data_IF_933200677609
#
_entry.id   IF_933200677609
#
_cell.length_a   1.000
_cell.length_b   1.000
_cell.length_c   1.000
_cell.angle_alpha   90.00
_cell.angle_beta   90.00
_cell.angle_gamma   90.00
#
_symmetry.space_group_name_H-M   'P 1'
#
loop_
_entity.id
_entity.type
_entity.pdbx_description
1 polymer ?
#
# COMPACT_ATOMS: atom_id res chain seq x y z
N UNK A 1 -19.09 -5.48 -2.60
CA UNK A 1 -18.02 -5.71 -2.60
C UNK A 1 -17.05 -5.17 -3.34
N UNK A 2 -16.16 -4.37 -2.87
CA UNK A 2 -15.31 -3.44 -3.74
C UNK A 2 -13.93 -4.14 -3.99
N UNK A 3 -13.28 -4.21 -4.87
CA UNK A 3 -11.90 -4.43 -4.93
C UNK A 3 -11.01 -3.37 -5.82
N UNK A 4 -10.02 -2.73 -5.18
CA UNK A 4 -9.29 -1.88 -5.75
C UNK A 4 -7.81 -2.63 -6.54
N UNK A 5 -7.81 -2.50 -8.11
CA UNK A 5 -6.68 -2.96 -8.43
C UNK A 5 -5.79 -1.74 -8.78
N UNK A 6 -4.74 -1.79 -8.61
CA UNK A 6 -3.48 -0.64 -8.98
C UNK A 6 -2.33 -1.44 -9.87
N UNK A 7 -2.40 -1.93 -11.01
CA UNK A 7 -1.31 -2.15 -11.37
C UNK A 7 -0.56 -1.27 -12.36
N UNK A 8 0.47 -1.44 -12.69
CA UNK A 8 1.19 -0.77 -13.55
C UNK A 8 0.54 -0.72 -15.25
N UNK A 9 -0.39 -1.51 -15.20
CA UNK A 9 -0.88 -1.77 -16.80
C UNK A 9 -2.39 -2.43 -17.13
N UNK A 10 -3.18 -0.93 -17.84
CA UNK A 10 -4.74 -1.30 -17.34
C UNK A 10 -5.16 -2.70 -17.96
N UNK A 11 -6.28 -3.10 -16.76
CA UNK A 11 -6.90 -4.33 -17.04
C UNK A 11 -8.62 -3.99 -17.69
N UNK A 12 -8.51 -4.46 -18.70
CA UNK A 12 -10.00 -4.49 -19.15
C UNK A 12 -11.28 -5.60 -19.52
N UNK A 13 -11.78 -5.65 -18.56
CA UNK A 13 -13.10 -6.46 -18.89
C UNK A 13 -14.32 -6.06 -18.23
N UNK A 14 -15.53 -7.39 -17.87
CA UNK A 14 -17.07 -7.18 -17.47
C UNK A 14 -17.02 -7.10 -15.62
N UNK A 15 -17.04 -5.75 -15.23
CA UNK A 15 -17.12 -5.35 -13.61
C UNK A 15 -16.09 -4.81 -13.87
N UNK A 16 -14.71 -4.41 -14.73
CA UNK A 16 -13.90 -3.47 -14.15
C UNK A 16 -14.33 -1.98 -14.34
N UNK A 17 -13.66 -0.91 -13.54
CA UNK A 17 -13.87 0.58 -14.04
C UNK A 17 -12.50 1.00 -13.60
N UNK A 18 -12.35 1.52 -15.09
CA UNK A 18 -11.10 2.21 -15.45
C UNK A 18 -10.63 3.26 -14.54
N UNK A 19 -10.05 4.54 -13.93
CA UNK A 19 -10.04 5.51 -13.23
C UNK A 19 -8.48 6.03 -13.57
N UNK A 20 -8.63 6.00 -14.81
CA UNK A 20 -6.94 6.80 -15.09
C UNK A 20 -7.36 8.31 -15.02
N UNK A 21 -8.04 8.40 -15.03
CA UNK A 21 -8.50 10.41 -14.81
C UNK A 21 -8.52 10.78 -13.09
N UNK A 22 -8.39 9.78 -12.50
CA UNK A 22 -8.37 10.07 -11.07
C UNK A 22 -7.56 11.11 -10.22
N UNK A 23 -8.07 12.05 -9.45
CA UNK A 23 -7.12 13.07 -8.87
C UNK A 23 -6.67 12.49 -7.48
N UNK A 24 -5.69 12.55 -6.83
CA UNK A 24 -5.39 12.23 -5.25
C UNK A 24 -6.34 12.18 -4.70
N UNK A 25 -7.41 12.83 -4.06
CA UNK A 25 -8.50 12.90 -3.73
C UNK A 25 -9.57 11.68 -3.67
N UNK A 26 -9.57 11.19 -5.30
CA UNK A 26 -10.16 9.76 -6.06
C UNK A 26 -9.62 8.92 -5.51
N UNK A 27 -8.13 8.92 -5.55
CA UNK A 27 -7.27 7.50 -5.50
C UNK A 27 -7.44 6.66 -3.81
N UNK A 28 -6.90 8.10 -3.03
CA UNK A 28 -7.61 7.48 -1.82
C UNK A 28 -8.85 7.45 -1.31
N UNK A 29 -9.66 7.90 -1.61
CA UNK A 29 -11.05 7.69 -1.46
C UNK A 29 -10.83 5.72 -2.13
N UNK A 30 -10.51 5.27 -3.34
CA UNK A 30 -10.74 3.98 -3.67
C UNK A 30 -9.97 3.03 -2.78
N UNK A 31 -8.58 3.62 -2.69
CA UNK A 31 -7.92 2.71 -1.09
C UNK A 31 -9.05 3.11 0.02
N UNK A 32 -9.09 3.71 0.34
CA UNK A 32 -10.44 4.05 1.75
C UNK A 32 -11.11 3.02 1.85
N UNK A 33 -11.98 2.74 0.71
CA UNK A 33 -12.88 1.92 0.67
C UNK A 33 -13.00 0.69 0.34
N UNK A 34 -11.45 0.43 -0.30
CA UNK A 34 -11.77 -0.94 -0.95
C UNK A 34 -11.64 -2.45 0.44
N UNK A 35 -12.09 -3.56 0.10
CA UNK A 35 -12.59 -4.76 0.59
C UNK A 35 -10.77 -5.45 0.57
N UNK A 36 -10.14 -4.95 -0.51
CA UNK A 36 -8.81 -5.68 -1.21
C UNK A 36 -8.54 -4.68 -2.42
N UNK A 37 -7.14 -4.80 -1.68
CA UNK A 37 -6.09 -4.47 -3.00
C UNK A 37 -5.43 -5.45 -3.32
N UNK A 38 -5.88 -5.34 -4.82
CA UNK A 38 -4.68 -6.04 -6.06
C UNK A 38 -3.35 -5.49 -6.34
N UNK A 39 -2.05 -5.32 -6.42
CA UNK A 39 -1.07 -4.46 -6.50
C UNK A 39 0.11 -4.65 -6.73
N UNK A 40 1.00 -4.02 -7.98
CA UNK A 40 2.19 -4.19 -8.04
C UNK A 40 3.39 -2.99 -7.59
N UNK A 41 2.28 -1.98 -7.52
CA UNK A 41 3.41 -0.68 -7.00
C UNK A 41 3.29 -0.85 -6.16
N UNK A 42 4.32 0.04 -5.08
CA UNK A 42 5.16 0.93 -4.26
C UNK A 42 4.18 1.52 -3.16
N UNK A 43 2.88 2.40 -4.38
CA UNK A 43 1.80 3.24 -3.81
C UNK A 43 0.93 2.72 -3.31
N UNK A 44 0.23 1.63 -3.93
CA UNK A 44 -0.65 0.56 -4.13
C UNK A 44 -0.15 0.03 -2.40
N UNK A 45 0.57 -0.67 -2.32
CA UNK A 45 1.00 -0.88 -1.00
C UNK A 45 1.51 -0.03 0.10
N UNK A 46 1.75 1.14 0.07
CA UNK A 46 2.06 1.87 0.74
C UNK A 46 0.79 2.28 1.30
N UNK A 47 -0.44 2.79 0.46
CA UNK A 47 -1.51 2.43 1.07
C UNK A 47 -2.59 1.86 1.90
N UNK A 48 -2.20 0.79 1.17
CA UNK A 48 -2.71 -0.53 1.68
C UNK A 48 -2.70 -0.74 3.14
N UNK A 49 -1.14 -0.48 3.86
CA UNK A 49 -0.39 -0.31 4.69
C UNK A 49 -1.66 0.68 5.78
N UNK A 50 -0.89 2.12 5.24
CA UNK A 50 -1.45 3.03 5.81
C UNK A 50 -3.36 3.32 6.04
N UNK A 51 -3.87 2.75 4.74
CA UNK A 51 -5.03 2.54 5.26
C UNK A 51 -5.71 1.46 5.98
N UNK A 52 -4.91 0.47 6.40
CA UNK A 52 -5.35 -0.52 7.21
C UNK A 52 -5.90 -2.01 6.39
N UNK A 53 -5.46 -1.55 5.17
CA UNK A 53 -6.57 -2.98 3.89
C UNK A 53 -5.84 -4.23 3.75
N UNK A 54 -6.55 -5.31 3.29
CA UNK A 54 -5.97 -6.22 2.99
C UNK A 54 -5.45 -5.95 1.45
N UNK A 55 -4.48 -6.93 1.30
CA UNK A 55 -3.71 -6.34 0.00
C UNK A 55 -2.80 -7.40 -0.50
N UNK A 56 -2.90 -7.62 -1.37
CA UNK A 56 -1.46 -8.76 -2.20
C UNK A 56 -0.73 -7.82 -3.06
N UNK A 57 0.91 -7.96 -3.31
CA UNK A 57 1.76 -7.46 -3.94
C UNK A 57 2.37 -8.51 -4.80
N UNK A 58 1.51 -8.01 -6.26
CA UNK A 58 2.29 -9.17 -7.35
C UNK A 58 3.40 -8.83 -7.94
N UNK A 59 4.42 -9.35 -7.37
CA UNK A 59 5.68 -9.27 -7.60
C UNK A 59 6.72 -10.39 -6.88
N UNK A 60 8.28 -10.64 -7.86
CA UNK A 60 9.67 -10.80 -7.39
C UNK A 60 9.34 -10.17 -6.06
N UNK A 61 9.61 -11.07 -5.01
CA UNK A 61 10.56 -10.53 -3.52
C UNK A 61 12.07 -9.58 -3.84
N UNK A 62 13.11 -10.10 -5.17
CA UNK A 62 13.91 -8.91 -5.50
C UNK A 62 13.55 -8.06 -6.56
N UNK A 63 12.33 -7.55 -6.30
CA UNK A 63 12.43 -6.93 -7.88
C UNK A 63 12.29 -5.23 -7.15
N UNK A 64 12.32 -4.79 -5.91
CA UNK A 64 12.28 -3.65 -5.54
C UNK A 64 12.36 -3.70 -4.16
N UNK A 65 13.82 -2.92 -3.56
CA UNK A 65 13.86 -3.38 -1.86
C UNK A 65 13.63 -2.40 -1.24
N UNK A 66 12.90 -1.41 -1.58
CA UNK A 66 12.11 -0.21 -1.09
C UNK A 66 10.74 -0.65 -1.08
N UNK A 67 9.61 -1.91 -1.27
CA UNK A 67 8.93 -2.78 -1.12
C UNK A 67 9.16 -3.42 0.13
N UNK A 68 10.25 -4.49 -0.26
CA UNK A 68 10.32 -5.33 0.97
C UNK A 68 10.83 -4.80 2.25
N UNK A 69 11.46 -3.33 2.37
CA UNK A 69 12.25 -2.68 3.14
C UNK A 69 10.78 -2.47 3.92
N UNK A 70 10.16 -2.03 3.32
CA UNK A 70 8.77 -1.55 4.59
C UNK A 70 7.62 -2.69 4.85
N UNK A 71 7.70 -4.20 4.01
CA UNK A 71 7.19 -5.05 4.27
C UNK A 71 7.93 -6.11 5.18
N UNK A 72 8.91 -6.02 5.14
CA UNK A 72 9.91 -6.47 6.11
C UNK A 72 9.87 -5.92 7.27
N UNK A 73 9.98 -4.60 7.86
CA UNK A 73 9.62 -3.52 8.95
C UNK A 73 7.97 -3.58 9.52
N UNK A 74 7.15 -3.87 8.52
CA UNK A 74 5.90 -4.48 9.24
C UNK A 74 5.56 -6.31 9.56
N UNK A 75 6.19 -7.13 9.07
CA UNK A 75 5.88 -8.46 8.76
C UNK A 75 4.50 -8.47 8.28
N UNK A 76 4.91 -8.40 7.10
CA UNK A 76 3.89 -8.34 5.69
C UNK A 76 4.57 -9.18 4.30
N UNK A 77 5.76 -9.72 4.85
CA UNK A 77 6.51 -10.19 3.50
C UNK A 77 5.38 -11.41 2.86
N UNK A 78 5.02 -11.77 4.08
CA UNK A 78 3.61 -12.96 3.34
C UNK A 78 2.50 -12.63 2.15
N UNK A 79 2.67 -11.22 1.75
CA UNK A 79 1.99 -10.69 1.05
C UNK A 79 2.70 -10.72 -0.24
N UNK A 80 3.66 -11.05 -0.24
CA UNK A 80 4.34 -10.95 -1.78
C UNK A 80 3.74 -11.97 -2.48
N UNK A 81 3.76 -12.07 -4.00
CA UNK A 81 3.66 -13.20 -4.96
C UNK A 81 3.40 -13.02 -6.56
N UNK A 82 4.12 -14.02 -6.72
CA UNK A 82 3.76 -13.72 -8.52
C UNK A 82 2.77 -14.78 -8.71
N UNK A 83 2.44 -15.68 -7.94
CA UNK A 83 0.87 -16.56 -8.42
C UNK A 83 0.05 -15.98 -8.17
N UNK A 84 -1.22 -16.00 -9.55
CA UNK A 84 -2.39 -15.30 -9.58
C UNK A 84 -3.63 -16.00 -8.53
N UNK A 85 -3.46 -17.18 -8.04
CA UNK A 85 -4.38 -18.02 -7.54
C UNK A 85 -4.24 -17.44 -6.30
N UNK A 86 -2.74 -17.43 -5.95
CA UNK A 86 -2.39 -17.30 -4.01
C UNK A 86 -2.54 -16.06 -3.71
N UNK A 87 -2.84 -15.16 -4.56
CA UNK A 87 -3.73 -13.65 -4.96
C UNK A 87 -4.86 -13.53 -4.44
N UNK A 88 -5.79 -14.89 -5.06
CA UNK A 88 -6.92 -15.08 -4.54
C UNK A 88 -7.35 -15.68 -3.24
N UNK A 89 -6.49 -16.22 -3.32
CA UNK A 89 -6.06 -17.10 -1.50
C UNK A 89 -5.91 -15.60 -0.46
N UNK A 90 -4.92 -15.32 -0.44
CA UNK A 90 -4.68 -13.92 0.23
C UNK A 90 -5.67 -12.88 0.40
N UNK A 91 -6.79 -12.78 -0.52
CA UNK A 91 -7.81 -12.27 -0.40
C UNK A 91 -8.83 -12.14 1.31
N UNK A 92 -8.86 -13.83 1.55
CA UNK A 92 -9.76 -14.14 2.70
C UNK A 92 -8.69 -14.31 3.73
N UNK A 93 -7.27 -14.21 3.26
CA UNK A 93 -6.27 -14.55 5.05
C UNK A 93 -6.45 -12.60 5.11
N UNK A 94 -7.05 -12.38 6.38
CA UNK A 94 -7.07 -11.28 7.25
C UNK A 94 -5.69 -10.76 7.13
N UNK A 95 -5.15 -9.75 7.09
CA UNK A 95 -3.94 -8.90 7.98
C UNK A 95 -4.44 -8.10 9.35
N UNK A 96 -4.04 -9.06 10.26
CA UNK A 96 -4.04 -8.53 11.42
C UNK A 96 -3.22 -7.00 12.14
N UNK A 97 -3.93 -6.36 11.67
CA UNK A 97 -3.03 -4.30 11.58
C UNK A 97 -2.65 -4.18 13.33
N UNK A 98 -3.48 -4.63 14.15
CA UNK A 98 -3.49 -4.51 16.12
C UNK A 98 -2.56 -5.07 16.19
N UNK A 99 -1.78 -6.05 15.85
CA UNK A 99 -0.29 -6.46 16.72
C UNK A 99 0.61 -5.26 15.88
N UNK A 100 0.35 -4.67 14.35
CA UNK A 100 1.58 -4.16 14.02
C UNK A 100 1.08 -2.78 14.33
N UNK A 101 0.28 -1.91 14.91
CA UNK A 101 0.34 -0.97 14.79
C UNK A 101 1.45 -0.33 16.11
N UNK A 102 2.04 -0.20 16.79
CA UNK A 102 2.78 0.00 17.34
C UNK A 102 3.81 0.65 16.54
N UNK A 103 4.54 -0.33 15.56
CA UNK A 103 5.64 -0.45 14.79
C UNK A 103 5.34 0.91 13.76
N UNK A 104 4.08 0.68 13.24
CA UNK A 104 3.57 1.69 12.24
C UNK A 104 3.72 2.89 12.98
N UNK A 105 2.99 3.28 14.15
CA UNK A 105 2.74 4.68 14.65
C UNK A 105 4.07 5.19 14.93
N UNK A 106 4.88 4.30 15.58
CA UNK A 106 6.55 4.93 15.46
C UNK A 106 6.97 5.26 14.41
N UNK A 107 7.07 4.19 13.27
CA UNK A 107 7.46 4.99 12.20
C UNK A 107 6.59 6.14 11.55
N UNK A 108 5.26 6.71 11.49
CA UNK A 108 4.65 7.68 11.15
C UNK A 108 4.86 8.69 12.16
N UNK A 109 5.56 8.87 13.27
CA UNK A 109 6.01 9.55 13.89
C UNK A 109 7.29 10.07 13.70
N UNK A 110 8.37 9.18 13.45
CA UNK A 110 9.40 9.30 12.49
C UNK A 110 9.48 10.24 11.26
N UNK A 111 8.60 10.01 10.55
CA UNK A 111 8.47 10.54 9.52
C UNK A 111 8.04 11.87 9.88
N UNK A 112 6.77 12.10 10.49
CA UNK A 112 6.63 13.37 11.14
C UNK A 112 7.64 14.33 11.55
N UNK A 113 8.51 13.40 12.64
CA UNK A 113 9.55 14.69 13.13
C UNK A 113 10.47 15.09 12.04
N UNK A 114 10.73 13.85 10.69
CA UNK A 114 11.67 14.21 9.89
C UNK A 114 11.03 15.67 9.22
N UNK A 115 9.81 15.29 8.69
CA UNK A 115 9.16 16.86 8.05
C UNK A 115 8.80 17.54 8.40
N UNK A 116 8.76 17.97 9.83
CA UNK A 116 9.15 19.40 11.08
C UNK A 116 10.34 19.62 10.76
N UNK A 117 11.15 18.64 11.27
CA UNK A 117 12.87 19.45 11.20
C UNK A 117 13.04 19.95 9.75
N UNK A 118 12.92 19.16 8.19
CA UNK A 118 13.38 19.40 7.42
C UNK A 118 12.71 20.54 7.34
N UNK A 119 11.13 21.47 7.39
CA UNK A 119 10.28 22.62 7.09
C UNK A 119 11.00 23.56 7.89
N UNK A 120 11.34 23.28 9.02
CA UNK A 120 11.82 23.98 10.24
C UNK A 120 13.31 24.57 10.24
N UNK A 121 14.44 23.98 9.38
CA UNK A 121 15.62 24.39 9.19
C UNK A 121 15.89 25.21 7.61
N UNK A 122 14.46 24.85 7.02
CA UNK A 122 14.72 25.72 5.79
C UNK A 122 13.93 27.26 6.35
N UNK A 123 13.49 27.29 7.16
CA UNK A 123 12.86 28.53 7.71
C UNK A 123 13.96 29.14 8.39
N UNK A 124 14.86 28.67 8.93
CA UNK A 124 16.07 29.12 10.00
C UNK A 124 17.17 29.55 9.00
N UNK A 125 17.49 29.68 8.12
CA UNK A 125 18.00 29.89 6.81
C UNK A 125 17.47 30.74 5.75
N UNK A 126 16.20 31.70 6.11
CA UNK A 126 15.55 32.66 5.09
C UNK A 126 15.60 33.42 6.85
#
# INVERSE_FOLDING_TARGET
MFVTVAPFAPIIGKGIINQASAGPGEILHFFAHAAYVFTDTFHGMSFSIHMRKNFSLFENINADFRKMNILEKFNLIDRVTTDIHRSVELFNQVIFYKEREPSIQTEIQHSMSYLKNAINDYYSHC
#
